data_IF_990741644889
#
_entry.id   IF_990741644889
#
_cell.length_a   1.000
_cell.length_b   1.000
_cell.length_c   1.000
_cell.angle_alpha   90.00
_cell.angle_beta   90.00
_cell.angle_gamma   90.00
#
_symmetry.space_group_name_H-M   'P 1'
#
loop_
_entity.id
_entity.type
_entity.pdbx_description
1 polymer ?
#
# COMPACT_ATOMS: atom_id res chain seq x y z
N UNK A 1 -7.00 20.21 4.85
CA UNK A 1 -5.93 19.43 5.08
C UNK A 1 -5.81 18.25 4.61
N UNK A 2 -4.72 17.58 4.02
CA UNK A 2 -4.56 16.33 3.55
C UNK A 2 -2.96 15.57 3.54
N UNK A 3 -2.96 14.65 4.19
CA UNK A 3 -2.05 14.28 4.86
C UNK A 3 -1.83 12.47 4.42
N UNK A 4 -0.77 11.99 4.69
CA UNK A 4 -0.23 10.85 4.62
C UNK A 4 0.62 10.58 5.31
N UNK A 5 0.37 9.54 6.30
CA UNK A 5 1.41 8.78 7.26
C UNK A 5 1.90 7.62 6.79
N UNK A 6 2.74 7.20 6.69
CA UNK A 6 3.17 5.59 6.77
C UNK A 6 4.60 5.23 6.65
N UNK A 7 4.92 3.87 6.33
CA UNK A 7 6.04 3.47 6.04
C UNK A 7 5.89 2.33 4.57
N UNK A 8 7.06 2.34 4.36
CA UNK A 8 7.40 1.51 2.92
C UNK A 8 8.43 0.35 3.06
N UNK A 9 8.33 -0.31 1.94
CA UNK A 9 10.09 -0.83 1.58
C UNK A 9 10.92 0.09 1.70
N UNK A 10 11.13 0.88 1.33
CA UNK A 10 12.03 1.94 1.11
C UNK A 10 12.69 2.69 2.92
N UNK A 11 11.45 2.90 3.16
CA UNK A 11 11.85 3.77 4.43
C UNK A 11 11.72 2.76 5.67
N UNK A 12 11.54 1.61 5.65
CA UNK A 12 11.42 0.55 7.13
C UNK A 12 11.79 -1.01 6.64
N UNK A 13 13.01 -1.31 7.18
CA UNK A 13 12.99 -3.30 6.97
C UNK A 13 12.10 -3.88 7.19
N UNK A 14 11.75 -5.39 7.15
CA UNK A 14 10.68 -6.07 6.87
C UNK A 14 10.40 -6.69 8.24
N UNK A 15 11.34 -6.56 9.43
CA UNK A 15 11.25 -6.47 11.09
C UNK A 15 10.19 -5.72 11.17
N UNK A 16 10.52 -4.40 11.05
CA UNK A 16 9.32 -3.26 11.26
C UNK A 16 8.03 -3.12 10.69
N UNK A 17 8.14 -3.22 8.95
CA UNK A 17 6.88 -3.46 8.34
C UNK A 17 5.85 -4.63 8.68
N UNK A 18 6.66 -5.53 9.38
CA UNK A 18 5.70 -7.03 9.54
C UNK A 18 4.83 -6.70 11.44
N UNK A 19 5.73 -5.73 12.07
CA UNK A 19 5.05 -5.16 13.28
C UNK A 19 3.78 -4.17 13.38
N UNK A 20 3.71 -3.16 12.16
CA UNK A 20 2.60 -2.44 11.85
C UNK A 20 2.27 -2.75 10.49
N UNK A 21 1.64 -3.84 10.04
CA UNK A 21 0.96 -4.37 9.32
C UNK A 21 -0.35 -4.43 9.82
N UNK A 22 -1.55 -4.07 9.28
CA UNK A 22 -2.90 -4.43 9.78
C UNK A 22 -3.42 -6.26 9.10
N UNK A 23 -4.06 -6.38 10.41
CA UNK A 23 -4.49 -7.94 9.33
C UNK A 23 -5.55 -7.33 8.77
N UNK A 24 -5.86 -7.63 8.02
CA UNK A 24 -7.65 -7.51 7.18
C UNK A 24 -8.69 -7.38 7.66
N UNK A 25 -8.80 -8.50 8.13
CA UNK A 25 -10.24 -8.74 9.33
C UNK A 25 -10.13 -7.18 10.03
N UNK A 26 -9.32 -6.90 10.49
CA UNK A 26 -8.80 -5.86 11.64
C UNK A 26 -8.99 -4.26 11.07
N UNK A 27 -9.35 -4.29 9.90
CA UNK A 27 -8.91 -2.91 9.10
C UNK A 27 -10.09 -1.78 9.47
N UNK A 28 -11.73 -2.74 9.15
CA UNK A 28 -12.84 -1.83 9.19
C UNK A 28 -12.72 -1.48 11.13
N UNK A 29 -12.03 -1.88 12.31
CA UNK A 29 -11.93 -1.61 13.53
C UNK A 29 -11.20 -0.57 13.43
N UNK A 30 -10.03 -0.55 12.56
CA UNK A 30 -8.70 0.46 12.58
C UNK A 30 -9.47 1.73 12.09
N UNK A 31 -9.59 1.66 11.45
CA UNK A 31 -10.80 3.10 10.72
C UNK A 31 -11.86 3.42 11.47
N UNK A 32 -12.52 2.54 11.91
CA UNK A 32 -13.41 3.46 12.81
C UNK A 32 -12.54 3.98 14.00
N UNK A 33 -11.60 3.30 14.74
CA UNK A 33 -10.68 3.81 16.06
C UNK A 33 -9.77 5.08 15.58
N UNK A 34 -9.40 4.80 14.35
CA UNK A 34 -8.76 5.69 13.48
C UNK A 34 -9.58 7.36 13.53
N UNK A 35 -11.18 7.12 12.90
CA UNK A 35 -11.86 8.27 12.75
C UNK A 35 -12.28 9.01 13.85
N UNK A 36 -12.06 8.38 15.42
CA UNK A 36 -12.36 8.87 16.55
C UNK A 36 -11.23 9.80 17.21
N UNK A 37 -9.71 9.69 16.65
CA UNK A 37 -8.88 10.32 16.66
C UNK A 37 -9.39 11.71 16.65
N UNK A 38 -8.36 12.74 17.82
CA UNK A 38 -8.67 14.06 17.30
C UNK A 38 -8.23 14.77 16.00
N UNK A 39 -8.67 15.52 15.27
CA UNK A 39 -8.12 16.56 14.07
C UNK A 39 -8.42 15.35 12.68
N UNK A 40 -8.80 13.82 12.94
CA UNK A 40 -9.08 13.40 11.99
C UNK A 40 -10.86 13.72 11.22
N UNK A 41 -10.72 13.98 10.24
CA UNK A 41 -12.11 14.09 9.29
C UNK A 41 -12.28 12.95 8.64
N UNK A 42 -11.47 12.56 7.42
CA UNK A 42 -11.65 11.35 6.46
C UNK A 42 -10.42 10.12 7.16
N UNK A 43 -10.19 9.23 6.75
CA UNK A 43 -9.48 8.45 6.62
C UNK A 43 -9.67 7.28 5.48
N UNK A 44 -8.37 7.33 5.11
CA UNK A 44 -8.28 5.38 4.46
C UNK A 44 -7.08 5.11 4.98
N UNK A 45 -6.86 3.50 4.73
CA UNK A 45 -6.05 2.94 5.44
C UNK A 45 -5.60 1.95 4.34
N UNK A 46 -3.97 1.84 4.21
CA UNK A 46 -3.67 1.10 3.27
C UNK A 46 -2.74 -0.06 3.53
N UNK A 47 -2.97 -1.26 3.88
CA UNK A 47 -1.69 -2.13 4.21
C UNK A 47 -1.36 -3.42 3.30
N UNK A 48 -0.79 -3.31 2.79
CA UNK A 48 0.12 -4.56 2.15
C UNK A 48 1.35 -5.33 2.42
N UNK A 49 1.90 -6.22 1.70
CA UNK A 49 3.16 -6.98 2.61
C UNK A 49 4.39 -5.86 1.85
N UNK A 50 4.28 -4.57 1.39
CA UNK A 50 5.28 -3.45 1.02
C UNK A 50 5.02 -2.37 1.60
N UNK A 51 3.96 -1.88 2.45
CA UNK A 51 3.45 -0.52 3.37
C UNK A 51 2.14 -0.51 3.73
N UNK A 52 2.81 0.22 4.87
CA UNK A 52 1.25 0.59 5.41
C UNK A 52 1.05 2.34 5.59
N UNK A 53 -0.12 2.61 4.98
CA UNK A 53 0.07 3.65 4.59
C UNK A 53 -1.24 4.36 5.57
N UNK A 54 -1.74 5.32 6.18
CA UNK A 54 -2.97 6.36 6.97
C UNK A 54 -2.78 7.89 6.03
N UNK A 55 -3.65 7.41 5.01
CA UNK A 55 -4.45 9.28 4.44
C UNK A 55 -5.27 9.43 5.21
N UNK A 56 -5.44 10.77 4.97
CA UNK A 56 -6.49 11.22 6.35
C UNK A 56 -6.30 12.84 6.28
N UNK A 57 -7.78 13.23 5.93
CA UNK A 57 -7.99 14.63 5.85
C UNK A 57 -8.09 15.14 7.24
N UNK A 58 -7.46 16.55 7.99
CA UNK A 58 -7.41 16.94 9.07
C UNK A 58 -7.82 18.03 9.22
N UNK A 59 -8.06 18.45 10.14
CA UNK A 59 -8.47 20.34 10.59
C UNK A 59 -7.33 21.33 10.82
N UNK A 60 -6.57 20.09 11.22
CA UNK A 60 -4.82 20.88 11.81
C UNK A 60 -3.63 20.12 11.69
N UNK A 61 -3.09 20.34 10.52
CA UNK A 61 -1.63 18.82 10.03
C UNK A 61 -0.41 18.78 11.15
N UNK A 62 -0.52 19.67 11.81
CA UNK A 62 0.49 19.32 13.44
C UNK A 62 -0.64 18.10 14.22
N UNK A 63 -1.15 18.77 14.67
CA UNK A 63 -2.19 17.53 15.25
C UNK A 63 -2.51 16.63 15.09
N UNK A 64 -2.81 16.40 13.65
CA UNK A 64 -3.31 15.16 12.42
C UNK A 64 -1.95 14.04 12.83
N UNK A 65 -0.43 14.50 12.27
CA UNK A 65 0.55 14.30 12.61
C UNK A 65 0.63 13.38 14.08
N UNK A 66 0.48 13.72 15.01
CA UNK A 66 0.52 13.27 16.03
C UNK A 66 -0.27 12.23 16.92
N UNK A 67 -1.43 12.53 16.34
CA UNK A 67 -2.57 11.42 16.58
C UNK A 67 -2.61 10.42 15.58
N UNK A 68 -1.91 10.34 14.26
CA UNK A 68 -2.03 9.14 13.78
C UNK A 68 -1.26 8.36 14.03
N UNK A 69 0.69 8.86 14.47
CA UNK A 69 1.27 8.13 15.45
C UNK A 69 0.97 7.62 16.08
N UNK A 70 0.39 8.60 17.92
CA UNK A 70 -0.58 7.97 18.52
C UNK A 70 -1.19 6.62 18.45
N UNK A 71 -2.42 6.83 17.17
CA UNK A 71 -2.90 5.61 16.73
C UNK A 71 -2.25 4.77 16.51
N UNK A 72 -0.83 4.64 15.74
CA UNK A 72 -0.51 3.77 15.65
C UNK A 72 0.32 2.89 16.67
N UNK A 73 1.05 4.06 17.13
CA UNK A 73 1.89 3.12 18.63
C UNK A 73 0.51 2.59 19.68
N UNK A 74 -0.50 2.73 19.35
CA UNK A 74 -1.93 2.46 20.61
C UNK A 74 -2.58 1.07 20.08
N UNK A 75 -2.56 1.03 18.39
CA UNK A 75 -3.12 0.31 17.73
C UNK A 75 -2.22 -1.46 17.72
N UNK A 76 -0.83 -0.88 17.46
CA UNK A 76 0.10 -2.06 17.68
C UNK A 76 1.12 -2.92 18.51
N UNK A 77 0.36 -1.49 19.50
CA UNK A 77 0.83 -2.00 20.88
C UNK A 77 2.77 -1.64 21.08
N UNK A 78 2.89 -0.97 20.11
CA UNK A 78 4.89 -0.56 20.03
C UNK A 78 4.93 0.63 20.06
N UNK A 79 6.27 1.15 21.32
CA UNK A 79 6.41 2.27 21.53
C UNK A 79 7.03 2.73 20.31
N UNK A 80 6.33 4.27 20.16
CA UNK A 80 6.61 5.33 19.28
C UNK A 80 8.26 5.72 18.97
N UNK A 81 9.13 5.30 19.50
CA UNK A 81 10.34 5.47 19.60
C UNK A 81 11.11 4.15 18.48
N UNK A 82 10.07 2.78 18.36
CA UNK A 82 10.10 1.85 17.58
C UNK A 82 10.66 2.03 16.29
N UNK A 83 9.21 2.91 15.88
CA UNK A 83 8.97 2.80 14.43
C UNK A 83 9.05 4.63 13.90
N UNK A 84 9.29 5.62 14.34
CA UNK A 84 9.21 6.67 14.36
C UNK A 84 10.21 7.19 13.33
N UNK A 85 11.32 6.91 13.18
CA UNK A 85 12.29 7.61 12.29
C UNK A 85 12.09 6.46 11.13
N UNK A 86 11.39 5.28 10.73
CA UNK A 86 10.83 4.91 9.40
C UNK A 86 9.47 5.19 8.63
N UNK A 87 8.81 6.02 9.30
CA UNK A 87 7.83 6.80 8.90
C UNK A 87 8.11 7.90 7.88
N UNK A 88 7.03 7.82 6.55
CA UNK A 88 7.32 9.19 6.07
C UNK A 88 5.61 10.10 6.07
N UNK A 89 6.20 11.44 5.93
CA UNK A 89 5.11 12.27 6.31
C UNK A 89 4.94 12.93 4.85
N UNK A 90 3.70 12.82 4.28
CA UNK A 90 3.85 13.95 3.20
C UNK A 90 1.65 15.04 3.38
N UNK A 91 2.38 15.96 3.34
CA UNK A 91 1.26 16.64 3.38
C UNK A 91 0.73 17.81 2.43
N UNK A 92 -0.56 17.94 2.24
CA UNK A 92 -0.96 18.63 0.78
C UNK A 92 -0.82 17.98 -0.83
N UNK A 93 -0.29 19.07 -1.50
CA UNK A 93 0.09 18.37 -2.34
C UNK A 93 1.01 16.96 -2.86
N UNK A 94 1.82 17.20 -1.89
CA UNK A 94 2.59 15.61 -1.77
C UNK A 94 2.27 14.67 -1.68
N UNK A 95 1.09 14.70 -0.82
CA UNK A 95 -0.19 13.87 -0.08
C UNK A 95 -0.46 13.17 -1.21
N UNK A 96 -0.95 13.96 -1.91
CA UNK A 96 -1.65 13.64 -3.28
C UNK A 96 -1.05 13.24 -4.26
N UNK A 97 0.30 13.61 -4.62
CA UNK A 97 1.19 13.38 -5.65
C UNK A 97 1.74 11.62 -5.32
N UNK A 98 2.26 11.65 -3.86
CA UNK A 98 1.77 10.35 -3.47
C UNK A 98 1.52 9.25 -3.73
N UNK A 99 -0.35 9.41 -3.25
CA UNK A 99 -1.54 8.38 -3.34
C UNK A 99 -1.77 8.26 -4.86
N UNK A 100 -1.35 8.86 -5.93
CA UNK A 100 -1.38 9.17 -7.43
C UNK A 100 -0.33 8.28 -7.96
N UNK A 101 0.80 8.29 -7.55
CA UNK A 101 2.29 7.30 -7.42
C UNK A 101 1.71 5.68 -7.39
N UNK A 102 1.18 5.53 -5.74
CA UNK A 102 1.07 4.39 -5.47
C UNK A 102 0.14 3.92 -6.23
N UNK A 103 -0.92 4.02 -6.46
CA UNK A 103 -2.14 4.25 -7.27
C UNK A 103 -1.74 3.40 -8.46
N UNK A 104 -0.91 4.18 -9.19
CA UNK A 104 -0.46 3.72 -10.57
C UNK A 104 0.49 3.05 -10.43
N UNK A 105 1.23 2.57 -9.28
CA UNK A 105 2.57 1.40 -9.15
C UNK A 105 3.68 2.32 -9.26
N UNK A 106 3.85 3.62 -9.95
CA UNK A 106 5.07 4.34 -10.21
C UNK A 106 6.14 4.19 -8.84
N UNK A 107 5.56 4.00 -7.16
CA UNK A 107 6.33 3.96 -6.50
C UNK A 107 6.11 2.68 -5.44
N UNK A 108 5.76 1.53 -6.21
CA UNK A 108 5.58 -0.03 -6.27
C UNK A 108 7.31 -0.51 -6.38
N UNK A 109 7.59 -1.84 -5.23
CA UNK A 109 9.14 -2.64 -5.94
C UNK A 109 9.34 -2.48 -7.37
N UNK A 110 8.00 -3.34 -7.81
CA UNK A 110 8.42 -3.62 -9.27
C UNK A 110 7.48 -2.52 -10.01
N UNK A 111 7.82 -1.75 -10.81
CA UNK A 111 7.38 -0.48 -11.64
C UNK A 111 5.94 -0.74 -12.07
N UNK A 112 4.94 -0.04 -12.32
CA UNK A 112 4.06 -0.33 -12.53
C UNK A 112 3.21 -1.25 -12.58
N UNK A 113 3.27 -2.40 -11.60
CA UNK A 113 2.49 -3.67 -11.14
C UNK A 113 0.97 -3.46 -11.01
N UNK A 114 0.29 -3.98 -11.04
CA UNK A 114 -1.08 -3.77 -11.11
C UNK A 114 -1.68 -4.11 -9.57
N UNK A 115 -1.30 -5.20 -9.08
CA UNK A 115 -1.80 -5.56 -8.08
C UNK A 115 -2.42 -4.61 -6.84
N UNK A 116 -1.71 -3.41 -6.75
CA UNK A 116 -1.49 -2.41 -6.09
C UNK A 116 -2.63 -1.58 -6.14
N UNK A 117 -3.74 -1.29 -7.27
CA UNK A 117 -4.48 -0.74 -7.47
C UNK A 117 -5.70 -1.59 -7.39
N UNK A 118 -5.34 -2.61 -7.57
CA UNK A 118 -6.38 -3.23 -6.62
C UNK A 118 -7.05 -3.25 -5.29
N UNK A 119 -5.93 -3.22 -4.90
CA UNK A 119 -5.75 -3.38 -3.22
C UNK A 119 -6.13 -1.35 -2.68
N UNK A 120 -5.80 -0.64 -3.26
CA UNK A 120 -6.26 0.82 -3.13
C UNK A 120 -7.71 0.93 -3.47
N UNK A 121 -7.96 0.49 -4.25
CA UNK A 121 -9.64 0.57 -4.86
C UNK A 121 -10.53 -0.61 -3.96
N UNK A 122 -9.80 -1.78 -3.24
CA UNK A 122 -10.83 -1.89 -2.19
C UNK A 122 -10.52 -1.58 -1.19
N UNK A 123 -9.38 -0.76 -0.29
CA UNK A 123 -9.47 0.02 0.83
C UNK A 123 -10.19 1.03 0.45
N UNK A 124 -9.85 1.85 -0.14
CA UNK A 124 -11.03 3.05 -0.26
C UNK A 124 -13.02 2.54 -0.38
N UNK A 125 -13.03 1.59 -0.96
CA UNK A 125 -14.57 1.00 -1.31
C UNK A 125 -15.17 0.65 0.50
N UNK A 126 -13.79 0.03 1.21
CA UNK A 126 -14.52 -0.25 2.43
C UNK A 126 -14.49 0.94 3.29
N UNK A 127 -13.56 2.21 3.12
CA UNK A 127 -13.37 3.15 4.28
C UNK A 127 -14.97 3.70 3.44
N UNK A 128 -14.93 4.02 2.12
CA UNK A 128 -16.67 4.42 1.88
C UNK A 128 -17.80 4.05 2.67
N UNK A 129 -17.91 2.38 2.34
CA UNK A 129 -18.50 1.57 3.21
C UNK A 129 -19.15 1.73 4.52
N UNK A 130 -17.76 2.22 5.42
CA UNK A 130 -17.82 2.51 6.72
C UNK A 130 -18.21 3.63 7.23
N UNK A 131 -18.25 5.03 6.13
CA UNK A 131 -18.50 6.17 6.46
C UNK A 131 -17.28 7.14 7.04
N UNK A 132 -16.03 6.35 6.11
CA UNK A 132 -14.43 6.85 6.58
C UNK A 132 -14.20 7.83 5.63
N UNK A 133 -14.40 8.14 4.78
CA UNK A 133 -14.42 8.52 3.76
C UNK A 133 -15.86 9.90 3.01
N UNK A 134 -15.12 11.11 3.03
CA UNK A 134 -16.18 12.00 3.00
C UNK A 134 -16.33 12.68 1.26
N UNK A 135 -16.47 14.14 1.68
CA UNK A 135 -16.16 15.12 0.10
C UNK A 135 -14.70 14.80 -0.67
N UNK A 136 -13.71 14.55 0.62
CA UNK A 136 -12.43 15.29 -0.45
C UNK A 136 -11.97 13.60 -0.80
N UNK A 137 -11.79 12.92 0.22
CA UNK A 137 -11.19 11.57 -0.72
C UNK A 137 -12.60 10.64 -1.16
N UNK A 138 -13.87 11.01 -1.46
CA UNK A 138 -14.51 10.23 -2.37
C UNK A 138 -14.03 10.98 -3.91
N UNK A 139 -13.80 11.94 -3.54
CA UNK A 139 -13.88 12.94 -5.10
C UNK A 139 -11.50 12.03 -5.23
N UNK A 140 -10.54 11.87 -4.19
CA UNK A 140 -9.67 12.21 -4.65
C UNK A 140 -9.25 10.62 -5.12
N UNK A 141 -10.01 9.31 -4.19
CA UNK A 141 -9.43 8.42 -4.63
C UNK A 141 -9.99 7.85 -5.66
N UNK A 142 -10.92 8.46 -6.43
CA UNK A 142 -11.88 8.14 -7.56
C UNK A 142 -10.93 8.71 -8.82
N UNK A 143 -10.63 9.72 -8.76
CA UNK A 143 -9.97 10.15 -9.49
C UNK A 143 -8.05 9.51 -9.63
N UNK A 144 -7.49 9.30 -8.61
CA UNK A 144 -6.47 8.48 -8.29
C UNK A 144 -6.70 7.33 -9.26
N UNK A 145 -7.87 6.50 -8.81
CA UNK A 145 -8.13 5.07 -9.89
C UNK A 145 -8.28 5.13 -11.06
N UNK A 146 -8.90 6.43 -11.71
CA UNK A 146 -9.36 6.61 -12.93
C UNK A 146 -7.48 7.09 -14.02
N UNK A 147 -6.86 8.00 -13.37
CA UNK A 147 -5.64 8.29 -13.68
C UNK A 147 -4.84 7.18 -13.74
N UNK A 148 -4.62 5.62 -13.15
CA UNK A 148 -3.78 4.82 -12.57
C UNK A 148 -4.39 3.50 -13.98
N UNK A 149 -5.53 4.07 -14.20
CA UNK A 149 -6.02 2.95 -15.04
C UNK A 149 -5.49 3.91 -16.31
N UNK A 150 -5.68 4.93 -16.82
CA UNK A 150 -5.29 5.85 -18.22
C UNK A 150 -3.65 5.46 -17.55
N UNK A 151 -3.26 5.55 -17.21
CA UNK A 151 -1.37 5.79 -16.91
C UNK A 151 -0.94 4.11 -17.55
N UNK A 152 -1.65 3.33 -16.93
CA UNK A 152 -1.54 1.74 -17.34
C UNK A 152 -2.27 1.68 -18.94
N UNK A 153 -3.09 1.86 -19.50
CA UNK A 153 -3.47 1.69 -20.83
C UNK A 153 -3.22 2.64 -21.95
N UNK A 154 -2.42 4.42 -21.71
CA UNK A 154 -2.21 4.68 -22.57
C UNK A 154 -0.12 5.36 -22.36
N UNK A 155 0.10 4.64 -21.50
CA UNK A 155 1.85 4.08 -21.29
C UNK A 155 2.18 3.01 -21.74
N UNK A 156 3.55 2.67 -21.65
CA UNK A 156 4.49 1.80 -21.47
C UNK A 156 4.51 0.59 -20.15
N UNK A 157 3.44 1.95 -18.82
CA UNK A 157 3.82 1.38 -17.41
C UNK A 157 3.08 0.23 -17.40
N UNK A 158 1.91 0.21 -18.53
CA UNK A 158 1.15 -1.38 -18.32
C UNK A 158 1.68 -1.89 -19.03
N UNK A 159 2.47 -1.99 -20.19
CA UNK A 159 3.50 -2.65 -20.80
C UNK A 159 4.32 -3.71 -20.06
N UNK A 160 5.12 -3.27 -19.41
CA UNK A 160 6.26 -3.12 -19.00
C UNK A 160 6.02 -3.83 -17.36
N UNK A 161 4.86 -4.07 -17.04
CA UNK A 161 4.36 -4.57 -15.95
C UNK A 161 5.30 -5.76 -15.26
N UNK A 162 6.12 -5.89 -14.71
CA UNK A 162 6.26 -7.75 -14.23
C UNK A 162 6.29 -7.93 -13.06
N UNK A 163 5.36 -8.77 -12.84
CA UNK A 163 5.41 -8.81 -11.14
C UNK A 163 6.28 -9.29 -10.31
N UNK A 164 6.74 -9.94 -9.24
CA UNK A 164 7.88 -10.12 -8.63
C UNK A 164 8.14 -11.44 -8.78
N UNK A 165 6.93 -12.14 -9.17
CA UNK A 165 6.45 -13.69 -9.63
C UNK A 165 7.45 -13.60 -10.79
N UNK A 166 6.98 -12.99 -11.66
CA UNK A 166 7.65 -12.93 -13.36
C UNK A 166 8.84 -12.93 -12.80
N UNK A 167 9.49 -11.97 -12.20
CA UNK A 167 11.11 -11.29 -12.19
C UNK A 167 11.72 -12.66 -11.15
N UNK A 168 11.35 -13.00 -10.37
CA UNK A 168 12.01 -13.94 -9.66
C UNK A 168 12.44 -15.47 -10.61
N UNK A 169 11.29 -15.81 -11.35
CA UNK A 169 11.41 -17.02 -12.39
C UNK A 169 12.27 -16.83 -13.35
N UNK A 170 12.21 -15.20 -14.20
CA UNK A 170 13.52 -14.76 -15.19
C UNK A 170 14.57 -14.82 -14.32
N UNK A 171 14.78 -14.43 -13.36
CA UNK A 171 16.63 -14.47 -12.37
C UNK A 171 16.86 -15.98 -12.38
N UNK A 172 15.68 -16.62 -12.12
CA UNK A 172 16.03 -18.21 -11.88
C UNK A 172 16.43 -18.52 -13.29
N UNK A 173 15.93 -18.69 -14.59
CA UNK A 173 16.50 -18.67 -15.60
C UNK A 173 17.86 -18.16 -15.85
N UNK A 174 18.13 -17.18 -15.17
CA UNK A 174 19.46 -16.73 -15.22
C UNK A 174 20.47 -17.39 -14.70
N UNK A 175 20.00 -17.58 -13.02
CA UNK A 175 21.12 -18.25 -12.43
C UNK A 175 21.70 -19.79 -13.07
N UNK A 176 20.42 -20.50 -13.41
CA UNK A 176 20.04 -21.87 -13.94
C UNK A 176 20.62 -22.15 -15.10
N UNK A 177 20.56 -21.02 -15.75
CA UNK A 177 20.69 -21.55 -17.66
C UNK A 177 19.08 -21.76 -18.37
N UNK A 178 19.04 -22.88 -17.75
CA UNK A 178 17.44 -23.19 -17.84
C UNK A 178 16.20 -24.25 -16.51
N UNK A 179 15.47 -23.36 -16.63
CA UNK A 179 14.58 -24.73 -15.47
C UNK A 179 14.31 -26.06 -15.84
N UNK A 180 14.28 -26.49 -17.09
CA UNK A 180 14.19 -27.85 -17.46
C UNK A 180 14.85 -29.13 -16.43
N UNK A 181 14.15 -29.97 -16.13
CA UNK A 181 14.89 -31.25 -15.40
C UNK A 181 14.89 -30.31 -13.71
N UNK A 182 14.39 -29.03 -13.39
CA UNK A 182 14.65 -28.67 -12.31
C UNK A 182 12.76 -28.81 -11.81
N UNK A 183 13.49 -29.26 -10.32
CA UNK A 183 12.40 -28.99 -9.05
C UNK A 183 12.39 -28.02 -8.28
N UNK A 184 11.17 -27.43 -8.34
CA UNK A 184 10.82 -26.20 -7.68
C UNK A 184 10.05 -26.49 -6.52
N UNK A 185 10.18 -25.99 -5.33
CA UNK A 185 9.42 -25.69 -4.05
C UNK A 185 8.75 -24.55 -3.77
N UNK A 186 7.36 -24.16 -3.94
CA UNK A 186 6.83 -23.14 -3.36
C UNK A 186 6.28 -23.31 -2.32
N UNK A 187 6.88 -22.34 -0.92
CA UNK A 187 6.74 -22.62 0.17
C UNK A 187 5.36 -21.21 0.55
N UNK A 188 4.16 -21.67 0.37
CA UNK A 188 2.93 -20.95 0.57
C UNK A 188 1.57 -20.89 -0.71
N UNK A 189 0.37 -20.59 -0.46
CA UNK A 189 -0.28 -21.05 -1.40
C UNK A 189 -1.19 -19.58 -1.19
N UNK A 190 -0.47 -18.43 -1.65
CA UNK A 190 -1.12 -17.31 -1.65
C UNK A 190 -1.13 -17.02 -3.18
N UNK A 191 -1.56 -15.79 -3.47
CA UNK A 191 -1.43 -15.07 -5.09
C UNK A 191 -0.45 -15.00 -5.39
N UNK A 192 0.58 -14.29 -4.99
CA UNK A 192 2.08 -14.65 -5.40
C UNK A 192 2.63 -15.87 -5.95
N UNK A 193 2.46 -17.25 -5.14
CA UNK A 193 3.13 -18.51 -5.30
C UNK A 193 1.83 -18.82 -6.41
N UNK A 194 1.26 -18.98 -6.40
CA UNK A 194 -0.47 -18.90 -8.03
C UNK A 194 0.61 -18.12 -9.28
N UNK A 195 0.44 -17.22 -8.94
CA UNK A 195 1.60 -16.26 -10.29
C UNK A 195 3.22 -17.26 -10.77
N UNK A 196 3.68 -17.15 -9.54
CA UNK A 196 4.96 -18.25 -10.01
C UNK A 196 4.73 -19.20 -10.40
N UNK A 197 3.85 -20.48 -10.29
CA UNK A 197 3.90 -21.65 -10.67
C UNK A 197 2.68 -21.14 -12.48
N UNK A 198 1.85 -20.10 -12.64
CA UNK A 198 1.68 -19.71 -13.87
C UNK A 198 3.17 -19.49 -14.88
N UNK A 199 3.98 -18.36 -13.97
CA UNK A 199 5.28 -18.26 -14.67
C UNK A 199 6.11 -19.18 -15.44
N UNK A 200 5.91 -20.33 -14.19
CA UNK A 200 7.15 -21.48 -14.75
C UNK A 200 6.22 -22.12 -15.44
N UNK A 201 5.33 -22.29 -16.26
CA UNK A 201 4.83 -23.26 -16.70
C UNK A 201 4.70 -22.50 -18.32
N UNK A 202 4.94 -21.75 -18.68
CA UNK A 202 4.89 -20.80 -20.13
C UNK A 202 6.42 -20.55 -20.69
#
# INVERSE_FOLDING_TARGET
>A
HTLVVGLNYKTAPVEIREKLSFIESDIPNAMEALQNQKSILENVIISTCNRTEIYAVVDQLHTGRYYIKEFLANWFNIPMAQFEDHLFIREEDASLDHLFRVTAGIDSMVLGETQILGQVKKSFLQCQALGTTGTVYNHLFKQAVTFANRAHSETAIGENAVSVSYAAVELAKKIFGSLKNKHVAILGAGKMGELAIQNLHG
#
